data_IF_020395263597
#
_entry.id   IF_020395263597
#
_cell.length_a   1.000
_cell.length_b   1.000
_cell.length_c   1.000
_cell.angle_alpha   90.00
_cell.angle_beta   90.00
_cell.angle_gamma   90.00
#
_symmetry.space_group_name_H-M   'P 1'
#
loop_
_entity.id
_entity.type
_entity.pdbx_description
1 polymer ?
#
# COMPACT_ATOMS: atom_id res chain seq x y z
N UNK A 1 3.10 11.40 11.48
CA UNK A 1 3.89 10.56 10.70
C UNK A 1 3.11 9.76 9.53
N UNK A 2 3.74 9.56 8.36
CA UNK A 2 3.26 9.13 7.45
C UNK A 2 4.03 7.65 7.08
N UNK A 3 2.92 6.69 7.27
CA UNK A 3 3.71 4.94 6.83
C UNK A 3 3.54 4.47 5.63
N UNK A 4 4.51 3.92 4.65
CA UNK A 4 4.13 3.24 3.63
C UNK A 4 4.16 2.02 3.74
N UNK A 5 2.93 1.08 4.06
CA UNK A 5 2.48 0.19 3.81
C UNK A 5 2.22 -0.87 2.45
N UNK A 6 1.14 -1.59 2.42
CA UNK A 6 0.82 -2.22 1.12
C UNK A 6 -0.97 -2.72 1.46
N UNK A 7 -1.38 -2.38 0.12
CA UNK A 7 -2.78 -2.96 -0.24
C UNK A 7 -2.87 -4.16 -0.36
N UNK A 8 -3.80 -4.79 0.56
CA UNK A 8 -3.88 -6.63 0.36
C UNK A 8 -5.91 -7.09 0.32
N UNK A 9 -6.71 -5.78 0.09
CA UNK A 9 -8.06 -6.43 -0.04
C UNK A 9 -8.46 -4.37 0.33
N UNK A 10 -8.22 -3.48 0.41
CA UNK A 10 -8.82 -2.18 1.18
C UNK A 10 -8.81 -2.49 2.49
N UNK A 11 -10.17 -2.38 3.90
CA UNK A 11 -10.16 -2.44 5.17
C UNK A 11 -9.98 -3.63 5.58
N UNK A 12 -9.86 -4.86 4.72
CA UNK A 12 -9.69 -5.92 4.88
C UNK A 12 -8.23 -6.12 4.92
N UNK A 13 -7.69 -5.64 5.02
CA UNK A 13 -6.07 -5.41 4.60
C UNK A 13 -5.49 -5.20 6.60
N UNK A 14 -6.70 -4.71 7.56
CA UNK A 14 -6.41 -4.96 8.86
C UNK A 14 -6.34 -5.86 9.08
N UNK A 15 -6.89 -7.18 8.94
CA UNK A 15 -7.23 -8.46 9.50
C UNK A 15 -7.17 -9.56 9.13
N UNK A 16 -6.54 -9.20 7.86
CA UNK A 16 -6.51 -10.51 7.15
C UNK A 16 -4.81 -10.66 6.88
N UNK A 17 -4.15 -11.77 8.05
CA UNK A 17 -2.52 -11.47 7.74
C UNK A 17 -2.69 -12.87 6.15
N UNK A 18 -1.20 -12.57 5.70
CA UNK A 18 -0.91 -12.89 4.15
C UNK A 18 0.44 -13.85 4.99
N UNK A 19 0.69 -14.96 3.79
CA UNK A 19 1.73 -16.00 4.08
C UNK A 19 2.94 -14.87 3.19
N UNK A 20 2.72 -13.93 2.55
CA UNK A 20 3.86 -13.34 1.54
C UNK A 20 4.72 -12.51 3.02
N UNK A 21 6.01 -12.91 2.93
CA UNK A 21 6.57 -12.35 4.28
C UNK A 21 6.78 -11.04 4.27
N UNK A 22 6.96 -10.14 3.52
CA UNK A 22 7.13 -8.80 2.74
C UNK A 22 6.06 -7.80 3.30
N UNK A 23 4.68 -8.63 3.21
CA UNK A 23 3.51 -8.32 3.98
C UNK A 23 3.39 -8.39 5.18
N UNK A 24 3.66 -9.22 5.77
CA UNK A 24 3.58 -9.47 7.14
C UNK A 24 4.05 -8.55 8.19
N UNK A 25 5.54 -8.23 7.67
CA UNK A 25 6.05 -7.03 8.40
C UNK A 25 5.80 -5.50 8.33
N UNK A 26 5.30 -5.23 7.02
CA UNK A 26 4.46 -4.24 6.71
C UNK A 26 3.01 -3.90 7.63
N UNK A 27 2.44 -4.83 7.83
CA UNK A 27 0.97 -5.10 8.82
C UNK A 27 1.57 -5.15 10.03
N UNK A 28 2.59 -6.01 10.97
CA UNK A 28 3.44 -5.84 12.46
C UNK A 28 3.53 -4.33 12.33
N UNK A 29 4.30 -4.07 11.34
CA UNK A 29 4.41 -2.38 11.96
C UNK A 29 3.38 -1.21 11.47
N UNK A 30 2.05 -1.34 11.18
CA UNK A 30 1.16 -0.77 10.85
C UNK A 30 0.46 -1.25 12.94
N UNK A 31 -0.06 -2.15 13.16
CA UNK A 31 -0.09 -2.50 13.79
C UNK A 31 0.59 -2.10 15.04
N UNK A 32 1.54 -1.99 14.89
CA UNK A 32 2.31 -1.11 16.51
C UNK A 32 2.53 0.36 16.41
N UNK A 33 2.51 1.00 15.11
CA UNK A 33 2.43 2.70 14.85
C UNK A 33 1.33 2.81 15.28
N UNK A 34 -0.28 2.07 15.20
CA UNK A 34 -1.56 2.25 15.56
C UNK A 34 -1.20 2.50 17.15
N UNK A 35 -1.05 1.01 17.62
CA UNK A 35 -0.81 0.99 19.38
C UNK A 35 -0.04 1.82 19.95
N UNK A 36 0.97 2.53 19.36
CA UNK A 36 1.99 3.68 20.01
C UNK A 36 1.07 4.80 20.15
N UNK A 37 0.34 5.35 18.96
CA UNK A 37 -0.42 6.76 18.59
C UNK A 37 -1.63 6.62 20.30
N UNK A 38 -2.21 5.03 20.55
CA UNK A 38 -2.95 5.37 21.22
C UNK A 38 -2.83 6.44 22.92
N UNK A 39 -3.86 6.98 22.95
CA UNK A 39 -3.46 7.96 24.14
C UNK A 39 -2.55 8.82 23.65
N UNK A 40 -1.91 9.17 22.83
CA UNK A 40 -1.17 10.19 22.60
C UNK A 40 -1.58 11.89 21.76
N UNK A 41 -0.62 12.68 21.42
CA UNK A 41 -1.08 13.65 20.31
C UNK A 41 -0.28 13.20 19.01
N UNK A 42 -0.02 11.94 18.63
CA UNK A 42 0.86 11.45 17.55
C UNK A 42 -0.14 11.36 16.66
N UNK A 43 -0.09 11.91 15.45
CA UNK A 43 -0.48 12.01 14.55
C UNK A 43 -0.39 11.05 13.19
N UNK A 44 -1.19 10.23 12.94
CA UNK A 44 -0.22 9.28 11.79
C UNK A 44 -1.35 8.69 11.06
N UNK A 45 -0.67 8.60 9.65
CA UNK A 45 -1.28 8.10 8.33
C UNK A 45 -0.48 6.83 8.06
N UNK A 46 -1.43 5.46 7.12
CA UNK A 46 -1.05 4.95 6.80
C UNK A 46 -1.31 5.24 4.89
N UNK A 47 -0.22 4.79 4.05
CA UNK A 47 -0.69 4.63 2.78
C UNK A 47 -0.25 2.96 2.43
N UNK A 48 -1.43 2.71 1.74
CA UNK A 48 -1.38 1.08 1.07
C UNK A 48 -1.46 1.04 -0.53
N UNK A 49 -0.22 1.41 -1.16
CA UNK A 49 -0.05 1.59 -2.17
C UNK A 49 -0.57 0.31 -2.91
N UNK A 50 -1.31 -0.44 -4.01
CA UNK A 50 -1.26 -2.06 -5.03
C UNK A 50 0.00 -2.17 -5.61
N UNK A 51 -0.02 -3.05 -6.49
CA UNK A 51 1.41 -2.74 -7.28
C UNK A 51 1.55 -1.54 -8.67
N UNK A 52 2.88 -1.86 -8.29
CA UNK A 52 3.38 -0.34 -8.98
C UNK A 52 3.38 -0.61 -10.88
N UNK A 53 2.96 0.52 -11.44
CA UNK A 53 3.62 1.01 -12.97
C UNK A 53 4.91 0.62 -13.46
N UNK A 54 5.84 1.06 -12.24
CA UNK A 54 6.87 1.11 -12.38
C UNK A 54 7.50 -0.13 -12.59
N UNK A 55 7.06 -1.56 -12.02
CA UNK A 55 7.36 -2.84 -12.29
C UNK A 55 7.26 -3.35 -13.55
N UNK A 56 6.31 -2.61 -15.00
CA UNK A 56 6.14 -2.96 -15.99
C UNK A 56 7.41 -2.56 -16.98
N UNK A 57 8.57 -2.87 -16.44
CA UNK A 57 9.89 -2.23 -17.60
C UNK A 57 9.97 -3.44 -18.51
N UNK A 58 10.70 -2.87 -20.22
CA UNK A 58 11.06 -3.95 -20.87
C UNK A 58 12.53 -5.03 -20.65
N UNK A 59 12.82 -5.23 -19.29
CA UNK A 59 13.85 -5.75 -18.87
C UNK A 59 13.19 -7.76 -18.17
N UNK A 60 14.33 -7.90 -17.53
CA UNK A 60 14.06 -9.37 -17.24
C UNK A 60 13.20 -9.23 -16.07
N UNK A 61 13.39 -8.45 -14.97
CA UNK A 61 12.21 -8.04 -13.96
C UNK A 61 10.98 -7.73 -14.25
N UNK A 62 10.57 -6.70 -15.87
CA UNK A 62 9.09 -6.61 -16.02
C UNK A 62 8.91 -7.83 -16.60
N UNK A 63 9.52 -8.87 -17.36
CA UNK A 63 9.34 -10.12 -17.51
C UNK A 63 8.76 -10.89 -16.76
N UNK A 64 9.65 -11.19 -15.33
CA UNK A 64 9.46 -12.04 -14.54
C UNK A 64 7.94 -11.44 -13.80
N UNK A 65 7.72 -10.08 -13.75
CA UNK A 65 6.31 -9.36 -12.83
C UNK A 65 5.24 -9.47 -13.67
N UNK A 66 5.26 -9.34 -15.12
CA UNK A 66 3.95 -9.88 -15.87
C UNK A 66 3.81 -11.62 -15.74
N UNK A 67 4.54 -11.98 -15.96
CA UNK A 67 4.59 -13.93 -16.07
C UNK A 67 3.84 -13.77 -14.51
N UNK A 68 4.52 -13.54 -13.27
CA UNK A 68 4.16 -14.02 -12.00
C UNK A 68 2.30 -13.24 -12.05
N UNK A 69 1.99 -11.81 -12.52
CA UNK A 69 0.61 -11.40 -12.68
C UNK A 69 -0.16 -12.15 -13.33
N UNK A 70 0.36 -12.89 -14.91
CA UNK A 70 -0.63 -13.78 -15.71
C UNK A 70 -1.15 -15.26 -14.89
N UNK A 71 -0.08 -15.92 -14.36
CA UNK A 71 0.00 -17.03 -13.29
C UNK A 71 -1.17 -17.15 -12.04
N UNK A 72 -0.85 -16.05 -11.41
CA UNK A 72 -1.24 -15.80 -10.06
C UNK A 72 -2.64 -15.20 -10.49
N UNK A 73 -3.29 -14.39 -11.25
CA UNK A 73 -4.54 -14.03 -11.77
C UNK A 73 -5.74 -14.57 -12.45
N UNK A 74 -4.88 -15.14 -13.04
CA UNK A 74 -5.66 -16.59 -14.10
C UNK A 74 -6.96 -15.24 -14.61
N UNK A 75 -6.28 -14.29 -14.98
CA UNK A 75 -7.24 -13.25 -15.72
C UNK A 75 -8.12 -12.41 -14.95
N UNK A 76 -8.13 -12.13 -13.47
CA UNK A 76 -8.78 -11.51 -12.42
C UNK A 76 -7.86 -10.12 -12.91
N UNK A 77 -8.29 -8.76 -12.76
CA UNK A 77 -7.80 -7.92 -13.04
C UNK A 77 -6.19 -7.61 -11.56
N UNK A 78 -5.78 -6.26 -12.02
CA UNK A 78 -4.66 -6.24 -10.92
C UNK A 78 -5.27 -4.77 -10.68
N UNK A 79 -5.19 -4.39 -9.63
CA UNK A 79 -4.89 -2.98 -9.42
C UNK A 79 -3.68 -2.05 -9.39
N UNK A 80 -3.31 -1.37 -10.04
CA UNK A 80 -1.34 -0.46 -9.84
C UNK A 80 -1.86 0.85 -9.59
N UNK A 81 -0.93 1.39 -9.14
CA UNK A 81 -0.66 2.60 -8.52
C UNK A 81 1.04 3.02 -9.18
N UNK A 82 0.96 4.37 -9.68
CA UNK A 82 2.42 5.07 -10.06
C UNK A 82 3.18 5.87 -8.88
N UNK A 83 4.42 5.13 -8.77
CA UNK A 83 5.04 6.07 -7.17
C UNK A 83 4.99 7.69 -7.31
N UNK A 84 4.70 8.31 -7.98
CA UNK A 84 4.72 9.60 -8.32
C UNK A 84 2.92 10.00 -7.54
N UNK A 85 2.34 9.55 -7.39
CA UNK A 85 0.73 9.06 -7.22
C UNK A 85 1.07 8.70 -5.10
N UNK A 86 1.76 7.58 -4.95
CA UNK A 86 1.95 7.84 -3.86
C UNK A 86 2.81 8.90 -3.30
N UNK A 87 4.01 9.47 -3.73
CA UNK A 87 4.40 10.67 -3.16
C UNK A 87 3.24 12.03 -3.19
N UNK A 88 2.40 12.00 -3.88
CA UNK A 88 1.56 13.07 -3.81
C UNK A 88 0.78 13.19 -3.23
N UNK A 89 0.34 11.36 -2.28
CA UNK A 89 -0.52 11.26 -1.13
C UNK A 89 0.05 11.35 0.26
N UNK A 90 1.25 10.92 -0.08
CA UNK A 90 2.48 11.39 0.84
C UNK A 90 2.42 12.86 1.52
N UNK A 91 2.50 13.65 0.40
CA UNK A 91 2.41 15.36 0.94
C UNK A 91 1.77 16.19 1.20
N UNK A 92 0.37 14.95 -0.03
CA UNK A 92 -1.15 15.36 0.68
C UNK A 92 -1.29 15.55 2.34
N UNK A 93 -0.84 13.86 3.10
CA UNK A 93 -0.89 13.53 4.16
C UNK A 93 -0.44 14.19 5.51
N UNK A 94 0.58 15.57 5.14
CA UNK A 94 1.13 16.02 5.72
C UNK A 94 1.26 17.68 5.64
N UNK A 95 0.54 18.03 4.28
CA UNK A 95 -0.53 19.28 4.59
C UNK A 95 -1.69 19.38 4.80
N UNK A 96 -2.50 17.87 4.82
CA UNK A 96 -3.78 18.29 5.58
C UNK A 96 -4.11 17.49 5.80
N UNK A 97 -3.61 17.26 7.48
CA UNK A 97 -3.64 16.38 8.26
C UNK A 97 -5.14 16.07 9.15
N UNK A 98 -6.47 16.86 8.87
CA UNK A 98 -7.30 17.11 9.28
C UNK A 98 -8.11 15.95 8.59
N UNK A 99 -7.81 16.12 7.02
CA UNK A 99 -8.27 15.03 6.02
C UNK A 99 -7.62 13.55 6.51
N UNK A 100 -6.49 13.55 7.15
CA UNK A 100 -5.39 12.13 6.99
C UNK A 100 -5.27 11.24 8.02
N UNK A 101 -5.23 12.13 9.20
CA UNK A 101 -4.82 11.27 10.35
C UNK A 101 -5.52 10.53 10.88
N UNK A 102 -4.76 9.56 11.68
CA UNK A 102 -5.54 8.27 12.32
C UNK A 102 -5.95 7.72 10.76
N UNK A 103 -5.77 7.68 9.70
CA UNK A 103 -6.45 6.73 8.52
C UNK A 103 -5.78 5.92 7.93
N UNK A 104 -5.62 4.56 7.41
CA UNK A 104 -5.08 3.81 6.37
C UNK A 104 -6.24 3.92 4.96
N UNK A 105 -5.17 4.53 4.16
CA UNK A 105 -5.95 4.23 2.59
C UNK A 105 -4.86 3.61 1.75
N UNK A 106 -5.76 3.28 1.20
CA UNK A 106 -5.54 2.26 -0.08
C UNK A 106 -5.36 3.34 -1.13
N UNK A 107 -4.29 2.89 -1.98
CA UNK A 107 -4.36 3.58 -3.20
C UNK A 107 -3.83 2.88 -4.16
N UNK A 108 -4.89 2.91 -5.53
CA UNK A 108 -4.78 2.51 -6.89
C UNK A 108 -4.95 3.99 -7.90
N UNK A 109 -4.64 3.65 -8.67
CA UNK A 109 -4.59 4.66 -9.65
C UNK A 109 -5.22 3.78 -11.11
N UNK A 110 -5.37 2.62 -11.19
CA UNK A 110 -6.24 1.71 -12.12
C UNK A 110 -6.02 0.38 -11.98
N UNK A 111 -7.14 -0.29 -12.73
CA UNK A 111 -6.89 -1.84 -12.50
C UNK A 111 -6.89 -2.59 -13.99
N UNK A 112 -5.70 -3.34 -14.35
CA UNK A 112 -5.80 -4.11 -15.45
C UNK A 112 -6.01 -5.45 -15.42
#
# INVERSE_FOLDING_TARGET
MVYSSVDRGGDKSANNPTRVPHFIYKHEIEQHLMDRAKGTDMAWTILRPTAFFENLTPDYFGKVFTTAWQMSLKGKPLQLIATSDIGFFAAEAFTRPEAFSGKAVSLAGDEL
#
